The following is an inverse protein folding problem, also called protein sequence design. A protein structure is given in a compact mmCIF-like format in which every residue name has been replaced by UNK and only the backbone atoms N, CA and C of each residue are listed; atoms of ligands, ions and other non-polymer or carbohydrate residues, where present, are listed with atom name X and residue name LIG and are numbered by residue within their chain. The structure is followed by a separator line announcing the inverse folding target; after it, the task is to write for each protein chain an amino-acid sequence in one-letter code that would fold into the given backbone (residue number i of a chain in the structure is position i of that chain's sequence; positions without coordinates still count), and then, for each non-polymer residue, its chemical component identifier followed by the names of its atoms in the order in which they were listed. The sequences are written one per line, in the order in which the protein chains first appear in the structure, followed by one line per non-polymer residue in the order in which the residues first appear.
data_IF_541626104700
#
_entry.id   IF_541626104700
#
_cell.length_a   1.000
_cell.length_b   1.000
_cell.length_c   1.000
_cell.angle_alpha   90.00
_cell.angle_beta   90.00
_cell.angle_gamma   90.00
#
_symmetry.space_group_name_H-M   'P 1'
#
loop_
_entity.id
_entity.type
_entity.pdbx_description
1 polymer ?
#
# COMPACT_ATOMS: atom_id res chain seq x y z
N UNK A 1 -27.94 2.37 46.81
CA UNK A 1 -26.96 1.81 46.03
C UNK A 1 -27.43 0.93 44.92
N UNK A 2 -27.69 1.57 43.63
CA UNK A 2 -27.85 1.02 42.50
C UNK A 2 -27.39 1.01 41.68
N UNK A 3 -26.68 2.40 41.12
CA UNK A 3 -26.36 3.02 40.44
C UNK A 3 -24.80 2.58 39.79
N UNK A 4 -23.77 2.08 40.59
CA UNK A 4 -22.78 2.05 40.76
C UNK A 4 -22.32 0.64 39.27
N UNK A 5 -23.38 0.11 39.40
CA UNK A 5 -22.97 -1.03 38.56
C UNK A 5 -23.26 -1.00 36.73
N UNK A 6 -23.34 0.54 36.18
CA UNK A 6 -23.99 0.63 34.97
C UNK A 6 -22.42 1.16 34.50
N UNK A 7 -21.88 1.71 35.13
CA UNK A 7 -20.39 2.45 34.33
C UNK A 7 -19.37 1.00 34.15
N UNK A 8 -19.61 0.37 34.91
CA UNK A 8 -18.49 -0.70 34.19
C UNK A 8 -18.85 -1.83 33.18
N UNK A 9 -19.75 -2.17 32.80
CA UNK A 9 -20.35 -2.10 31.95
C UNK A 9 -19.92 -2.34 30.21
N UNK A 10 -19.71 -0.61 30.18
CA UNK A 10 -19.34 0.65 29.18
C UNK A 10 -18.11 0.35 28.37
N UNK A 11 -17.11 -0.34 29.65
CA UNK A 11 -15.61 -0.17 30.08
C UNK A 11 -15.28 -1.29 28.71
N UNK A 12 -16.40 -2.58 28.53
CA UNK A 12 -15.90 -3.87 27.89
C UNK A 12 -16.29 -3.57 26.09
N UNK A 13 -16.28 -3.02 26.02
CA UNK A 13 -16.92 -2.96 24.25
C UNK A 13 -15.42 -2.10 23.54
N UNK A 14 -14.53 -2.00 23.82
CA UNK A 14 -13.47 -1.33 23.06
C UNK A 14 -12.22 -1.69 22.70
N UNK A 15 -12.06 -3.18 22.76
CA UNK A 15 -10.87 -3.80 22.00
C UNK A 15 -11.06 -4.23 20.97
N UNK A 16 -10.65 -3.76 19.96
CA UNK A 16 -10.62 -4.47 18.75
C UNK A 16 -9.40 -5.74 18.73
N UNK A 17 -9.61 -6.65 18.83
CA UNK A 17 -9.25 -7.89 19.05
C UNK A 17 -7.74 -8.55 18.57
N UNK A 18 -6.77 -8.33 19.76
CA UNK A 18 -5.33 -8.08 19.41
C UNK A 18 -5.16 -9.02 18.55
N UNK A 19 -5.53 -10.55 18.59
CA UNK A 19 -5.35 -11.04 17.36
C UNK A 19 -4.99 -11.11 16.02
N UNK A 20 -5.81 -10.44 15.69
CA UNK A 20 -6.51 -9.54 14.00
C UNK A 20 -5.28 -9.07 13.79
N UNK A 21 -4.37 -8.14 14.70
CA UNK A 21 -3.80 -6.76 14.15
C UNK A 21 -2.41 -7.69 14.15
N UNK A 22 -1.90 -8.58 15.05
CA UNK A 22 -0.76 -8.78 14.96
C UNK A 22 -0.95 -9.99 13.90
N UNK A 23 -1.62 -10.88 13.56
CA UNK A 23 -2.11 -11.62 12.06
C UNK A 23 -1.94 -10.67 11.13
N UNK A 24 -2.65 -9.78 10.97
CA UNK A 24 -2.24 -8.46 9.62
C UNK A 24 -1.19 -8.21 9.68
N UNK A 25 -0.15 -7.90 10.24
CA UNK A 25 1.25 -7.33 10.84
C UNK A 25 1.97 -8.67 10.18
N UNK A 26 2.20 -9.87 10.53
CA UNK A 26 2.66 -10.79 9.45
C UNK A 26 2.25 -11.14 8.68
N UNK A 27 1.05 -10.81 7.96
CA UNK A 27 1.07 -11.36 6.96
C UNK A 27 1.38 -10.33 5.58
N UNK A 28 1.30 -9.20 6.43
CA UNK A 28 2.37 -8.04 5.78
C UNK A 28 3.58 -7.56 5.55
N UNK A 29 4.28 -8.36 6.66
CA UNK A 29 5.75 -9.00 7.15
C UNK A 29 6.22 -9.37 5.81
N UNK A 30 5.54 -10.93 6.00
CA UNK A 30 5.96 -11.91 5.75
C UNK A 30 6.43 -12.18 3.86
N UNK A 31 6.12 -11.07 3.00
CA UNK A 31 6.19 -11.46 1.53
C UNK A 31 8.07 -10.20 1.13
N UNK A 32 8.46 -10.85 0.19
CA UNK A 32 9.56 -9.98 -0.25
C UNK A 32 9.04 -10.26 -1.59
N UNK A 33 9.51 -9.24 -2.22
CA UNK A 33 9.59 -8.56 -3.84
C UNK A 33 10.77 -7.66 -4.22
N UNK A 34 11.60 -7.63 -5.26
CA UNK A 34 12.36 -6.82 -6.07
C UNK A 34 12.30 -6.95 -7.18
N UNK A 35 11.64 -6.32 -8.03
CA UNK A 35 11.48 -6.37 -9.21
C UNK A 35 11.18 -5.24 -9.97
N UNK A 36 12.08 -4.60 -11.39
CA UNK A 36 11.23 -4.02 -12.46
C UNK A 36 9.93 -4.40 -13.52
N UNK A 37 9.41 -3.51 -13.16
CA UNK A 37 7.91 -4.28 -14.00
C UNK A 37 8.56 -3.89 -15.83
N UNK A 38 8.02 -5.09 -16.47
CA UNK A 38 8.04 -5.22 -17.86
C UNK A 38 6.67 -5.36 -17.99
N UNK A 39 5.49 -5.45 -17.21
CA UNK A 39 3.91 -5.41 -17.35
C UNK A 39 3.77 -5.01 -16.66
N UNK A 40 2.45 -4.79 -16.88
CA UNK A 40 1.58 -4.64 -15.92
C UNK A 40 1.05 -5.62 -14.80
N UNK A 41 1.00 -5.08 -13.29
CA UNK A 41 0.53 -6.08 -12.19
C UNK A 41 -0.74 -7.02 -12.72
N UNK A 42 -0.69 -8.40 -12.46
CA UNK A 42 -2.03 -8.92 -13.13
C UNK A 42 -2.99 -9.63 -11.52
N UNK A 43 -3.88 -9.82 -11.74
CA UNK A 43 -4.28 -10.21 -10.19
C UNK A 43 -5.49 -11.56 -11.10
N UNK A 44 -4.90 -12.48 -10.29
CA UNK A 44 -5.24 -14.16 -10.60
C UNK A 44 -6.21 -14.83 -9.44
N UNK A 45 -6.70 -14.90 -8.84
CA UNK A 45 -7.53 -15.51 -7.89
C UNK A 45 -7.05 -14.14 -6.45
N UNK A 46 -6.25 -15.28 -5.70
CA UNK A 46 -5.65 -14.81 -4.91
C UNK A 46 -4.56 -13.91 -4.78
N UNK A 47 -3.67 -14.47 -6.03
CA UNK A 47 -2.06 -13.89 -6.68
C UNK A 47 -2.37 -12.98 -7.03
N UNK A 48 -1.32 -11.40 -6.47
CA UNK A 48 -0.75 -10.55 -7.55
C UNK A 48 0.42 -10.81 -8.27
N UNK A 49 0.45 -11.15 -9.67
CA UNK A 49 1.32 -11.36 -10.49
C UNK A 49 2.52 -10.20 -10.64
N UNK A 50 3.78 -10.14 -10.48
CA UNK A 50 4.70 -9.38 -11.38
C UNK A 50 5.69 -9.68 -12.29
N UNK A 51 5.32 -9.23 -12.99
CA UNK A 51 6.34 -9.76 -14.46
C UNK A 51 7.29 -8.57 -15.03
N UNK A 52 8.53 -9.02 -14.87
CA UNK A 52 9.87 -7.88 -14.96
C UNK A 52 10.82 -8.87 -15.09
N UNK A 53 12.19 -7.59 -14.51
CA UNK A 53 13.36 -8.45 -14.25
C UNK A 53 14.35 -7.81 -13.13
N UNK A 54 14.69 -9.14 -12.40
CA UNK A 54 15.04 -8.92 -11.15
C UNK A 54 16.47 -8.18 -11.29
N UNK A 55 16.13 -6.90 -10.50
CA UNK A 55 17.10 -5.84 -11.17
C UNK A 55 18.81 -6.08 -10.63
N UNK A 56 19.33 -7.45 -9.73
CA UNK A 56 20.36 -8.06 -9.31
C UNK A 56 21.15 -8.92 -9.93
N UNK A 57 19.93 -9.84 -10.77
CA UNK A 57 20.77 -11.00 -11.26
C UNK A 57 20.08 -10.36 -12.93
N UNK A 58 19.29 -9.19 -13.21
CA UNK A 58 18.91 -8.89 -14.87
C UNK A 58 18.44 -10.19 -15.55
N UNK A 59 17.84 -11.10 -15.11
CA UNK A 59 17.08 -12.14 -15.45
C UNK A 59 15.33 -11.62 -15.69
N UNK A 60 14.84 -12.13 -16.40
CA UNK A 60 13.25 -12.17 -16.37
C UNK A 60 13.04 -13.23 -15.29
N UNK A 61 11.70 -12.80 -14.58
CA UNK A 61 11.19 -13.13 -13.59
C UNK A 61 9.91 -12.99 -13.14
N UNK A 62 9.33 -13.61 -12.73
CA UNK A 62 7.58 -13.93 -12.27
C UNK A 62 7.43 -13.61 -10.83
N UNK A 63 7.15 -12.97 -10.05
CA UNK A 63 6.78 -13.08 -8.78
C UNK A 63 5.23 -13.04 -8.49
N UNK A 64 4.67 -13.99 -7.22
CA UNK A 64 3.50 -13.85 -6.88
C UNK A 64 3.13 -13.54 -5.81
N UNK A 65 2.34 -12.77 -5.34
CA UNK A 65 2.37 -12.25 -3.74
C UNK A 65 0.81 -11.93 -3.65
N UNK A 66 0.90 -11.86 -2.66
CA UNK A 66 -0.65 -12.17 -1.80
C UNK A 66 -1.79 -10.93 -2.18
N UNK A 67 -2.91 -11.09 -3.02
CA UNK A 67 -3.50 -10.24 -3.80
C UNK A 67 -4.22 -9.31 -3.05
N UNK A 68 -4.84 -9.41 -1.76
CA UNK A 68 -5.77 -8.44 -1.36
C UNK A 68 -4.49 -6.86 -1.01
N UNK A 69 -3.54 -6.99 -0.31
CA UNK A 69 -3.15 -5.90 0.05
C UNK A 69 -2.33 -5.37 -1.16
N UNK A 70 -1.47 -6.25 -1.78
CA UNK A 70 -1.01 -5.93 -3.32
C UNK A 70 -1.61 -5.35 -4.56
N UNK A 71 -3.19 -5.29 -4.34
CA UNK A 71 -4.27 -4.48 -4.80
C UNK A 71 -4.01 -2.82 -4.89
N UNK A 72 -3.63 -1.96 -3.81
CA UNK A 72 -3.52 -1.58 -3.44
C UNK A 72 -2.13 -0.57 -4.47
N UNK A 73 -1.31 -1.27 -4.53
CA UNK A 73 -0.35 -0.69 -5.51
C UNK A 73 -0.79 -0.56 -7.32
N UNK A 74 -1.37 -1.28 -7.77
CA UNK A 74 -1.65 -1.52 -8.87
C UNK A 74 -1.93 0.22 -9.34
N UNK A 75 -2.54 1.15 -8.72
CA UNK A 75 -2.56 2.40 -9.62
C UNK A 75 -1.73 3.47 -9.97
N UNK A 76 -0.87 2.58 -8.88
CA UNK A 76 0.79 3.21 -8.41
C UNK A 76 1.78 2.79 -9.46
N UNK A 77 1.24 1.99 -10.38
CA UNK A 77 2.60 0.91 -11.40
C UNK A 77 2.30 1.51 -12.95
N UNK A 78 3.94 2.29 -13.09
CA UNK A 78 3.72 2.08 -14.69
C UNK A 78 5.11 1.12 -15.02
N UNK A 79 5.12 1.09 -16.33
CA UNK A 79 6.32 0.05 -17.31
C UNK A 79 7.71 0.69 -16.69
N UNK A 80 8.68 -0.17 -16.20
CA UNK A 80 9.75 0.55 -15.87
C UNK A 80 9.74 0.15 -14.56
N UNK A 81 8.95 1.10 -13.92
CA UNK A 81 8.82 1.14 -12.32
C UNK A 81 9.25 -0.13 -11.29
N UNK A 82 10.51 0.36 -10.41
CA UNK A 82 10.79 -1.02 -9.64
C UNK A 82 9.78 -1.06 -8.04
N UNK A 83 9.31 -2.55 -8.24
CA UNK A 83 8.46 -2.82 -6.80
C UNK A 83 9.30 -3.38 -5.83
N UNK A 84 9.74 -2.65 -4.24
CA UNK A 84 10.06 -3.25 -3.18
C UNK A 84 9.31 -3.36 -1.91
N UNK A 85 9.59 -4.73 -1.48
CA UNK A 85 8.85 -5.40 -0.70
C UNK A 85 10.01 -6.04 0.28
N UNK A 86 10.07 -5.47 1.41
CA UNK A 86 11.53 -6.12 2.09
C UNK A 86 10.54 -7.21 3.16
N UNK A 87 11.04 -8.14 3.58
CA UNK A 87 10.68 -9.08 4.84
C UNK A 87 10.62 -8.34 5.66
N UNK A 88 10.04 -8.75 6.57
CA UNK A 88 9.50 -8.28 7.78
C UNK A 88 9.09 -6.21 7.92
N UNK A 89 8.97 -5.83 7.01
CA UNK A 89 8.91 -4.53 6.94
C UNK A 89 6.75 -4.42 6.33
N UNK A 90 6.17 -3.72 6.79
CA UNK A 90 4.84 -3.86 6.23
C UNK A 90 4.61 -2.62 5.38
N UNK A 91 5.72 -2.56 4.29
CA UNK A 91 5.72 -1.29 3.24
C UNK A 91 6.15 -2.04 2.28
N UNK A 92 4.79 -1.73 0.68
CA UNK A 92 5.67 -1.97 -0.45
C UNK A 92 5.81 -0.59 -1.22
N UNK A 93 7.06 -0.46 -1.48
CA UNK A 93 7.49 0.77 -2.09
C UNK A 93 7.40 0.60 -3.74
N UNK A 94 6.78 1.46 -4.36
CA UNK A 94 7.24 1.79 -6.03
C UNK A 94 8.14 2.85 -6.18
N UNK A 95 9.21 2.53 -6.87
CA UNK A 95 10.43 3.37 -6.84
C UNK A 95 9.81 3.88 -8.49
N UNK A 96 9.81 5.14 -8.53
CA UNK A 96 8.88 5.78 -10.22
C UNK A 96 10.17 5.74 -10.96
N UNK A 97 10.33 5.99 -12.31
CA UNK A 97 10.59 6.02 -13.08
C UNK A 97 10.69 7.12 -13.66
N UNK A 98 9.62 7.94 -13.56
CA UNK A 98 8.78 9.31 -13.99
C UNK A 98 7.89 9.26 -12.70
N UNK A 99 8.07 10.56 -12.26
CA UNK A 99 7.22 11.54 -10.60
C UNK A 99 5.77 11.34 -10.97
N UNK A 100 5.63 10.64 -9.85
CA UNK A 100 3.84 10.88 -9.96
C UNK A 100 3.74 11.82 -8.89
N UNK A 101 2.57 12.96 -8.62
CA UNK A 101 2.32 13.43 -7.76
C UNK A 101 3.97 14.15 -6.88
N UNK A 102 4.51 14.92 -7.94
CA UNK A 102 6.06 15.32 -7.61
C UNK A 102 7.08 14.42 -6.95
N UNK A 103 6.85 13.02 -6.59
CA UNK A 103 7.38 12.25 -6.01
C UNK A 103 7.83 11.08 -6.73
N UNK A 104 9.05 10.65 -6.36
CA UNK A 104 10.03 9.57 -7.15
C UNK A 104 9.68 7.89 -6.69
N UNK A 105 8.95 8.14 -5.31
CA UNK A 105 8.60 7.13 -4.78
C UNK A 105 7.27 6.91 -3.72
N UNK A 106 6.12 6.28 -4.06
CA UNK A 106 5.38 5.74 -3.29
C UNK A 106 4.89 4.75 -2.35
N UNK A 107 4.86 4.85 -1.15
CA UNK A 107 5.23 3.88 0.09
C UNK A 107 3.53 3.58 0.16
N UNK A 108 3.09 2.22 0.37
CA UNK A 108 1.86 1.77 0.80
C UNK A 108 1.95 0.99 2.11
N UNK A 109 2.01 1.30 3.12
CA UNK A 109 1.81 0.58 4.18
C UNK A 109 0.82 -0.10 4.75
N UNK A 110 1.18 -1.67 5.09
CA UNK A 110 -0.20 -2.35 5.62
C UNK A 110 -0.16 -1.65 7.66
N UNK A 111 -1.30 -1.72 7.96
CA UNK A 111 -1.65 -0.93 9.06
C UNK A 111 -2.82 -1.98 10.31
N UNK A 112 -3.19 -2.19 11.08
CA UNK A 112 -4.12 -3.08 11.68
C UNK A 112 -5.68 -2.30 10.80
N UNK A 113 -5.40 -0.47 10.91
CA UNK A 113 -6.55 -0.08 10.86
C UNK A 113 -6.93 -0.06 9.23
N UNK A 114 -6.07 -0.68 8.91
CA UNK A 114 -6.38 -0.65 6.98
C UNK A 114 -4.98 0.16 6.42
N UNK A 115 -4.92 0.35 5.56
CA UNK A 115 -3.55 0.69 4.67
C UNK A 115 -3.12 2.32 4.73
N UNK A 116 -1.91 3.08 4.50
CA UNK A 116 -1.43 4.16 4.43
C UNK A 116 -0.58 4.43 3.46
N UNK A 117 -0.74 5.52 2.88
CA UNK A 117 -0.51 6.00 1.36
C UNK A 117 0.70 7.02 1.53
N UNK A 118 2.20 6.75 1.65
CA UNK A 118 2.92 7.48 2.02
C UNK A 118 2.49 8.48 3.49
N UNK A 119 2.68 7.64 3.82
CA UNK A 119 2.15 7.52 5.55
C UNK A 119 0.42 8.96 5.86
N UNK A 120 -0.12 8.69 4.56
CA UNK A 120 -1.87 9.16 4.76
C UNK A 120 -2.89 8.37 4.84
N UNK A 121 -3.57 8.11 5.31
CA UNK A 121 -4.84 7.59 5.57
C UNK A 121 -5.28 7.39 3.68
N UNK A 122 -6.25 6.93 3.17
CA UNK A 122 -7.07 6.78 1.83
C UNK A 122 -8.03 7.85 1.49
N UNK A 123 -8.20 8.40 2.27
CA UNK A 123 -9.09 9.53 2.81
C UNK A 123 -8.27 11.04 2.32
N UNK A 124 -7.03 11.17 3.27
CA UNK A 124 -6.61 12.28 3.23
C UNK A 124 -5.52 12.00 1.76
N UNK A 125 -5.57 10.77 1.51
CA UNK A 125 -4.71 11.08 -0.11
C UNK A 125 -5.81 11.39 -0.70
N UNK A 126 -6.54 10.85 -1.10
CA UNK A 126 -7.62 11.50 -1.84
C UNK A 126 -7.95 12.98 -2.18
N UNK A 127 -8.01 13.40 -0.90
CA UNK A 127 -8.05 14.88 -1.12
C UNK A 127 -6.42 14.96 -1.76
N UNK A 128 -5.72 14.93 -1.20
CA UNK A 128 -4.45 15.16 -1.85
C UNK A 128 -4.52 15.16 -3.56
N UNK A 129 -4.73 13.86 -4.29
CA UNK A 129 -4.64 13.56 -5.30
C UNK A 129 -5.72 14.74 -6.09
N UNK A 130 -6.88 14.90 -5.95
CA UNK A 130 -7.80 15.87 -6.00
C UNK A 130 -6.68 17.42 -5.91
N UNK A 131 -6.79 17.72 -4.76
CA UNK A 131 -5.55 19.61 -4.89
C UNK A 131 -4.88 19.27 -5.81
N UNK A 132 -4.50 18.14 -5.99
CA UNK A 132 -2.79 18.07 -7.34
C UNK A 132 -3.55 18.32 -8.32
N UNK A 133 -4.41 17.41 -8.74
CA UNK A 133 -5.02 17.78 -9.92
C UNK A 133 -5.50 19.12 -10.07
N UNK A 134 -6.31 19.61 -9.73
CA UNK A 134 -6.98 20.99 -9.59
C UNK A 134 -5.38 21.87 -9.52
N UNK A 135 -4.02 21.88 -8.66
CA UNK A 135 -3.15 22.61 -9.24
C UNK A 135 -2.52 22.42 -10.96
N UNK A 136 -2.80 21.46 -11.33
CA UNK A 136 -2.01 21.11 -12.68
C UNK A 136 -3.12 21.42 -13.35
N UNK A 137 -4.18 21.97 -13.46
CA UNK A 137 -5.28 22.52 -13.99
C UNK A 137 -5.26 23.97 -14.05
N UNK A 138 -5.26 24.22 -12.74
CA UNK A 138 -4.68 26.08 -12.49
C UNK A 138 -2.96 26.27 -13.85
N UNK A 139 -2.34 25.42 -13.37
CA UNK A 139 -1.21 26.05 -13.86
C UNK A 139 -1.19 25.78 -15.90
N UNK A 140 -1.74 25.34 -16.23
CA UNK A 140 -2.28 24.37 -17.12
C UNK A 140 -3.24 25.95 -18.15
N UNK A 141 -3.76 26.03 -17.62
CA UNK A 141 -4.81 27.45 -18.08
C UNK A 141 -4.15 28.75 -17.41
N UNK A 142 -3.34 28.98 -17.02
CA UNK A 142 -2.21 29.94 -17.22
C UNK A 142 -1.28 30.18 -18.18
N UNK A 143 -1.02 29.42 -19.29
CA UNK A 143 -0.30 29.58 -20.20
C UNK A 143 -0.93 29.72 -21.08
#
# INVERSE_FOLDING_TARGET
MKVIYSILILLAIGCSDPNNCEETKQYAESPEANIILLKKPKIKFEDFILIGVDPITKRDTVQLLPGRWFYQVTSFCNLGDTIVKRKGVPIIEVHKTKKMFDTARIDIELTCDGYLINGKTVKRWNEYEESYGNKLNRSYNSR
#
